data_IF_649043240699
#
_entry.id   IF_649043240699
#
_cell.length_a   1.000
_cell.length_b   1.000
_cell.length_c   1.000
_cell.angle_alpha   90.00
_cell.angle_beta   90.00
_cell.angle_gamma   90.00
#
_symmetry.space_group_name_H-M   'P 1'
#
loop_
_entity.id
_entity.type
_entity.pdbx_description
1 polymer ?
#
# COMPACT_ATOMS: atom_id res chain seq x y z
N UNK A 1 -23.89 59.13 -31.24
CA UNK A 1 -25.11 59.39 -31.14
C UNK A 1 -25.62 58.30 -32.18
N UNK A 2 -26.31 57.12 -31.63
CA UNK A 2 -27.89 56.58 -31.87
C UNK A 2 -27.56 55.46 -33.22
N UNK A 3 -28.34 54.53 -33.28
CA UNK A 3 -29.10 53.95 -32.70
C UNK A 3 -28.79 52.32 -32.98
N UNK A 4 -29.03 50.87 -31.87
CA UNK A 4 -29.96 50.80 -31.35
C UNK A 4 -31.00 49.94 -32.76
N UNK A 5 -30.58 48.35 -32.43
CA UNK A 5 -31.99 47.12 -32.95
C UNK A 5 -31.63 45.78 -32.07
N UNK A 6 -32.94 46.03 -31.63
CA UNK A 6 -33.17 44.72 -30.66
C UNK A 6 -33.35 43.67 -31.30
N UNK A 7 -33.10 42.31 -30.53
CA UNK A 7 -34.30 40.96 -30.63
C UNK A 7 -34.01 40.66 -29.63
N UNK A 8 -34.76 40.65 -28.54
CA UNK A 8 -34.69 39.52 -27.25
C UNK A 8 -35.21 38.06 -27.61
N UNK A 9 -35.09 36.74 -27.44
CA UNK A 9 -35.50 35.70 -28.06
C UNK A 9 -35.09 35.24 -26.03
N UNK A 10 -36.00 35.64 -25.16
CA UNK A 10 -36.66 34.75 -24.14
C UNK A 10 -37.06 33.00 -24.72
N UNK A 11 -36.04 32.03 -23.95
CA UNK A 11 -36.78 30.69 -24.34
C UNK A 11 -36.66 30.42 -22.10
N UNK A 12 -38.11 30.36 -21.88
CA UNK A 12 -38.45 29.85 -20.55
C UNK A 12 -39.03 28.24 -20.58
N UNK A 13 -38.01 27.09 -20.30
CA UNK A 13 -38.24 26.07 -20.40
C UNK A 13 -38.36 25.25 -19.58
N UNK A 14 -40.04 25.17 -18.49
CA UNK A 14 -40.85 24.69 -18.10
C UNK A 14 -40.36 23.06 -17.84
N UNK A 15 -39.69 22.64 -17.13
CA UNK A 15 -39.72 21.08 -16.96
C UNK A 15 -40.72 20.87 -15.48
N UNK A 16 -42.02 20.25 -16.07
CA UNK A 16 -42.85 19.99 -14.96
C UNK A 16 -42.93 18.28 -14.44
N UNK A 17 -42.58 18.40 -12.98
CA UNK A 17 -42.29 17.42 -12.23
C UNK A 17 -43.50 16.44 -12.05
N UNK A 18 -43.67 15.13 -13.01
CA UNK A 18 -44.85 14.51 -12.48
C UNK A 18 -44.14 12.65 -11.62
N UNK A 19 -45.08 13.18 -9.96
CA UNK A 19 -45.02 12.07 -9.02
C UNK A 19 -46.10 11.43 -9.76
N UNK A 20 -46.09 9.80 -9.73
CA UNK A 20 -47.43 8.75 -9.22
C UNK A 20 -46.50 7.77 -8.15
N UNK A 21 -47.16 7.76 -7.71
CA UNK A 21 -47.75 7.76 -6.15
C UNK A 21 -48.52 6.41 -6.50
N UNK A 22 -47.98 5.23 -6.12
CA UNK A 22 -49.41 3.56 -6.24
C UNK A 22 -49.08 3.67 -4.94
N UNK A 23 -50.36 3.27 -3.55
CA UNK A 23 -49.70 2.77 -2.72
C UNK A 23 -50.73 1.31 -2.39
N UNK A 24 -50.71 1.03 -1.46
CA UNK A 24 -51.18 -0.43 -0.59
C UNK A 24 -51.58 -1.58 -1.25
N UNK A 25 -51.29 -2.98 -1.27
CA UNK A 25 -51.88 -3.50 -0.11
C UNK A 25 -51.27 -4.78 0.17
N UNK A 26 -51.47 -4.95 1.76
CA UNK A 26 -50.36 -6.10 2.14
C UNK A 26 -51.56 -7.64 2.41
N UNK A 27 -50.91 -8.92 2.43
CA UNK A 27 -51.27 -10.07 2.49
C UNK A 27 -50.43 -11.17 3.46
N UNK A 28 -51.26 -11.09 4.44
CA UNK A 28 -51.13 -11.67 5.74
C UNK A 28 -50.94 -13.10 5.39
N UNK A 29 -50.05 -14.13 5.89
CA UNK A 29 -50.03 -15.58 5.93
C UNK A 29 -49.19 -15.83 7.18
N UNK A 30 -50.09 -16.22 7.96
CA UNK A 30 -49.94 -16.91 9.68
C UNK A 30 -48.50 -17.65 9.91
N UNK A 31 -48.35 -17.88 11.40
CA UNK A 31 -47.75 -18.10 12.00
C UNK A 31 -48.49 -19.46 12.16
N UNK A 32 -47.68 -20.62 12.26
CA UNK A 32 -48.13 -21.81 13.12
C UNK A 32 -47.18 -22.23 14.34
N UNK A 33 -47.32 -22.63 15.19
CA UNK A 33 -46.50 -22.76 16.29
C UNK A 33 -47.56 -24.42 16.52
N UNK A 34 -46.54 -25.40 16.64
CA UNK A 34 -46.73 -26.44 17.30
C UNK A 34 -45.22 -27.34 18.77
N UNK A 35 -46.19 -27.55 19.49
CA UNK A 35 -45.22 -28.40 20.08
C UNK A 35 -44.44 -29.40 20.69
N UNK A 36 -43.83 -29.78 21.39
CA UNK A 36 -43.18 -31.21 21.81
C UNK A 36 -44.56 -32.13 22.56
N UNK A 37 -43.93 -33.27 22.86
CA UNK A 37 -43.76 -33.52 24.11
C UNK A 37 -42.59 -34.94 24.77
N UNK A 38 -41.85 -34.03 25.74
CA UNK A 38 -41.26 -34.75 26.37
C UNK A 38 -42.24 -36.41 26.91
N UNK A 39 -41.72 -37.00 27.52
CA UNK A 39 -40.46 -38.31 28.38
C UNK A 39 -40.74 -39.50 27.98
N UNK A 40 -39.75 -40.60 28.23
CA UNK A 40 -39.58 -41.09 29.72
C UNK A 40 -38.20 -42.18 29.69
N UNK A 41 -37.88 -41.95 30.98
CA UNK A 41 -37.06 -43.02 31.68
C UNK A 41 -36.56 -44.64 31.28
N UNK A 42 -36.02 -45.20 30.79
CA UNK A 42 -35.51 -46.66 31.43
C UNK A 42 -34.02 -46.84 31.04
N UNK A 43 -33.51 -47.23 32.15
CA UNK A 43 -31.89 -48.00 32.81
C UNK A 43 -31.32 -49.43 32.20
N UNK A 44 -30.20 -49.24 31.87
CA UNK A 44 -29.12 -50.23 32.68
C UNK A 44 -29.28 -51.25 31.59
N UNK A 45 -27.49 -51.18 30.52
CA UNK A 45 -26.72 -52.50 30.83
C UNK A 45 -25.64 -51.82 29.80
N UNK A 46 -24.51 -52.88 30.57
CA UNK A 46 -23.12 -52.92 29.56
C UNK A 46 -22.39 -54.28 30.77
N UNK A 47 -21.55 -54.57 29.93
CA UNK A 47 -20.45 -54.12 29.18
C UNK A 47 -20.09 -55.86 28.53
N UNK A 48 -18.74 -56.11 27.69
CA UNK A 48 -17.44 -55.12 27.34
C UNK A 48 -16.76 -55.01 26.20
N UNK A 49 -15.98 -54.06 26.24
CA UNK A 49 -14.93 -54.22 25.64
C UNK A 49 -14.96 -54.80 23.42
N UNK A 50 -14.14 -53.43 22.96
CA UNK A 50 -12.54 -54.12 22.49
C UNK A 50 -12.47 -53.04 21.41
N UNK A 51 -11.24 -52.43 21.49
CA UNK A 51 -10.65 -51.34 20.41
C UNK A 51 -11.04 -49.83 19.93
N UNK A 52 -10.42 -48.80 19.42
CA UNK A 52 -9.02 -48.79 19.49
C UNK A 52 -9.04 -47.05 19.69
N UNK A 53 -8.13 -46.18 20.70
CA UNK A 53 -7.74 -44.76 20.54
C UNK A 53 -7.43 -44.19 19.32
N UNK A 54 -7.55 -43.16 18.92
CA UNK A 54 -6.43 -42.59 17.97
C UNK A 54 -5.42 -41.18 18.67
N UNK A 55 -4.12 -42.25 17.96
CA UNK A 55 -3.00 -40.88 18.47
C UNK A 55 -3.13 -39.39 18.21
N UNK A 56 -2.75 -38.64 19.75
CA UNK A 56 -2.22 -37.57 20.05
C UNK A 56 -1.08 -37.26 19.58
N UNK A 57 -1.25 -36.18 18.70
CA UNK A 57 0.14 -35.83 17.29
C UNK A 57 1.41 -35.14 19.12
N UNK A 58 2.20 -35.48 19.34
CA UNK A 58 3.20 -35.18 20.13
C UNK A 58 3.79 -33.94 19.56
N UNK A 59 3.12 -32.20 19.95
CA UNK A 59 3.95 -31.20 19.81
C UNK A 59 5.62 -31.35 19.77
N UNK A 60 6.29 -31.63 18.94
CA UNK A 60 7.49 -31.41 18.56
C UNK A 60 7.82 -29.77 18.99
N UNK A 61 9.05 -29.80 20.26
CA UNK A 61 9.36 -28.01 20.33
C UNK A 61 9.50 -27.38 19.27
N UNK A 62 9.53 -26.39 19.08
CA UNK A 62 9.52 -25.59 17.79
C UNK A 62 10.39 -24.99 18.41
N UNK A 63 11.62 -25.17 17.74
CA UNK A 63 13.18 -24.32 17.37
C UNK A 63 13.04 -22.83 17.63
N UNK A 64 13.78 -22.14 18.25
CA UNK A 64 13.44 -20.78 18.56
C UNK A 64 13.96 -20.18 17.41
N UNK A 65 12.89 -19.56 16.94
CA UNK A 65 13.41 -18.41 15.94
C UNK A 65 14.87 -17.83 16.19
N UNK A 66 15.34 -17.57 14.66
CA UNK A 66 16.80 -16.54 15.06
C UNK A 66 16.08 -14.91 15.75
N UNK A 67 17.06 -14.74 16.59
CA UNK A 67 16.63 -13.13 17.18
C UNK A 67 17.13 -12.36 15.73
N UNK A 68 16.18 -11.35 15.33
CA UNK A 68 16.50 -10.48 14.23
C UNK A 68 17.65 -10.00 14.15
N UNK A 69 18.73 -10.10 12.80
CA UNK A 69 19.91 -9.74 12.74
C UNK A 69 19.86 -8.05 12.49
N UNK A 70 20.96 -7.38 13.36
CA UNK A 70 20.58 -5.75 13.30
C UNK A 70 21.63 -5.73 12.35
N UNK A 71 21.01 -5.34 11.25
CA UNK A 71 21.85 -4.33 9.84
C UNK A 71 21.80 -3.36 10.08
N UNK A 72 23.44 -2.93 10.08
CA UNK A 72 23.73 -1.86 10.02
C UNK A 72 23.51 -1.09 8.93
N UNK A 73 23.24 0.70 9.20
CA UNK A 73 22.88 1.39 8.22
C UNK A 73 24.27 1.39 7.34
N UNK A 74 23.77 1.69 6.15
CA UNK A 74 24.94 1.91 4.77
C UNK A 74 24.75 3.35 4.43
N UNK A 75 23.29 3.83 4.68
CA UNK A 75 22.74 5.14 3.52
C UNK A 75 22.05 5.90 4.54
N UNK A 76 22.32 7.26 4.69
CA UNK A 76 21.73 8.48 5.06
C UNK A 76 20.30 9.09 4.18
N UNK A 77 19.63 9.63 4.29
CA UNK A 77 18.93 10.57 3.53
C UNK A 77 19.17 12.09 3.50
N UNK A 78 19.57 12.90 3.09
CA UNK A 78 19.41 14.42 3.04
C UNK A 78 18.30 15.11 2.67
N UNK A 79 18.46 16.15 3.34
CA UNK A 79 17.66 17.02 3.11
C UNK A 79 16.50 17.56 1.57
N UNK A 80 16.80 16.75 0.77
CA UNK A 80 16.22 16.92 -0.64
C UNK A 80 15.82 15.29 -1.12
N UNK A 81 16.27 14.17 -0.28
CA UNK A 81 15.40 13.37 -0.34
C UNK A 81 16.29 12.29 -1.14
N UNK A 82 17.41 12.91 -1.07
CA UNK A 82 18.87 11.69 -1.66
C UNK A 82 19.30 11.11 -1.04
N UNK A 83 19.65 9.41 -1.15
CA UNK A 83 20.41 8.95 -0.59
C UNK A 83 21.79 8.98 -0.36
N UNK A 84 23.05 9.16 0.51
CA UNK A 84 23.95 9.25 0.23
C UNK A 84 24.77 7.79 1.11
N UNK A 85 25.99 7.26 1.09
CA UNK A 85 26.78 6.25 1.78
C UNK A 85 26.85 7.48 3.48
N UNK A 86 27.17 6.99 4.22
CA UNK A 86 27.17 6.85 5.53
C UNK A 86 29.21 6.51 5.50
N UNK A 87 29.47 5.46 4.75
CA UNK A 87 30.38 5.20 4.95
C UNK A 87 30.96 4.70 3.12
N UNK A 88 31.53 5.66 2.63
CA UNK A 88 31.61 5.15 0.94
C UNK A 88 32.43 4.27 0.59
N UNK A 89 32.95 3.09 1.79
CA UNK A 89 34.15 2.02 1.71
C UNK A 89 33.41 0.85 1.84
N UNK A 90 32.21 1.14 2.38
CA UNK A 90 30.58 -0.01 2.33
C UNK A 90 29.91 -0.08 1.75
N UNK A 91 29.82 1.19 0.40
CA UNK A 91 27.95 1.27 0.39
C UNK A 91 28.55 2.63 -1.26
N UNK A 92 27.92 2.51 -1.76
CA UNK A 92 28.49 2.57 -2.98
C UNK A 92 27.61 4.12 -3.41
N UNK A 93 28.31 5.10 -3.73
CA UNK A 93 27.76 6.47 -3.97
C UNK A 93 26.87 6.47 -5.31
N UNK A 94 26.88 5.77 -6.20
CA UNK A 94 26.04 5.38 -7.55
C UNK A 94 24.92 3.91 -7.21
N UNK A 95 24.28 4.56 -6.09
CA UNK A 95 22.62 3.81 -6.08
C UNK A 95 21.95 4.55 -5.96
N UNK A 96 20.35 3.91 -5.70
CA UNK A 96 19.11 4.52 -6.25
C UNK A 96 18.08 3.72 -5.38
N UNK A 97 17.18 4.43 -4.94
CA UNK A 97 16.27 4.05 -4.24
C UNK A 97 15.05 3.70 -4.71
N UNK A 98 14.65 2.52 -5.18
CA UNK A 98 12.94 2.16 -5.89
C UNK A 98 12.29 2.43 -5.00
N UNK A 99 11.15 3.09 -5.17
CA UNK A 99 10.03 2.92 -4.75
C UNK A 99 8.51 2.96 -5.36
N UNK A 100 7.38 2.54 -4.57
CA UNK A 100 6.08 2.15 -5.53
C UNK A 100 5.23 2.83 -4.12
N UNK A 101 4.42 3.63 -4.80
CA UNK A 101 3.09 4.28 -4.09
C UNK A 101 1.89 3.59 -4.30
N UNK A 102 0.63 3.89 -4.27
CA UNK A 102 -0.41 3.11 -4.62
C UNK A 102 -0.32 1.80 -4.24
N UNK A 103 0.52 0.95 -3.38
CA UNK A 103 -0.08 -0.21 -3.29
C UNK A 103 -0.91 -0.86 -1.93
N UNK A 104 -1.00 -2.02 -1.75
CA UNK A 104 -1.53 -3.12 -2.83
C UNK A 104 -2.98 -3.33 -3.77
N UNK A 105 -2.90 -3.06 -4.97
CA UNK A 105 -4.31 -3.36 -5.50
C UNK A 105 -4.55 -4.44 -6.74
N UNK A 106 -3.78 -4.86 -6.84
CA UNK A 106 -3.62 -5.33 -8.57
C UNK A 106 -2.23 -6.77 -8.65
N UNK A 107 -2.62 -8.08 -8.18
CA UNK A 107 -1.72 -9.34 -7.75
C UNK A 107 -1.03 -9.10 -9.22
N UNK A 108 -1.36 -9.57 -10.66
CA UNK A 108 -0.91 -9.49 -11.16
C UNK A 108 0.39 -8.42 -11.55
N UNK A 109 0.34 -7.00 -11.28
CA UNK A 109 1.10 -6.05 -11.60
C UNK A 109 2.12 -6.27 -10.39
N UNK A 110 1.51 -6.25 -9.72
CA UNK A 110 2.33 -6.72 -8.00
C UNK A 110 2.97 -7.97 -8.65
N UNK A 111 2.65 -9.29 -8.82
CA UNK A 111 3.66 -10.22 -8.79
C UNK A 111 4.93 -10.05 -10.35
N UNK A 112 4.37 -9.20 -11.47
CA UNK A 112 5.26 -8.92 -12.30
C UNK A 112 6.20 -7.65 -11.93
N UNK A 113 6.11 -6.74 -10.69
CA UNK A 113 6.68 -6.20 -10.15
C UNK A 113 8.08 -6.76 -8.99
N UNK A 114 7.49 -7.49 -8.57
CA UNK A 114 8.08 -8.50 -7.29
C UNK A 114 9.35 -9.64 -8.34
N UNK A 115 8.98 -10.14 -9.64
CA UNK A 115 9.66 -10.80 -10.18
C UNK A 115 10.69 -10.61 -10.77
N UNK A 116 10.50 -9.33 -11.48
CA UNK A 116 11.54 -8.25 -11.66
C UNK A 116 12.52 -8.05 -10.84
N UNK A 117 12.00 -7.46 -9.88
CA UNK A 117 13.08 -7.08 -8.81
C UNK A 117 13.61 -7.92 -8.21
N UNK A 118 13.49 -9.56 -8.22
CA UNK A 118 13.89 -10.32 -7.67
C UNK A 118 14.98 -10.91 -8.67
N UNK A 119 14.48 -10.81 -10.14
CA UNK A 119 15.70 -10.89 -11.02
C UNK A 119 16.64 -10.14 -10.85
N UNK A 120 16.91 -9.10 -10.92
CA UNK A 120 17.41 -7.90 -10.45
C UNK A 120 18.46 -8.06 -9.17
N UNK A 121 18.16 -8.60 -8.49
CA UNK A 121 18.15 -8.66 -6.67
C UNK A 121 18.45 -7.51 -6.19
N UNK A 122 17.04 -6.43 -6.69
CA UNK A 122 16.68 -5.56 -6.21
C UNK A 122 16.04 -5.48 -5.13
N UNK A 123 15.84 -4.51 -3.57
CA UNK A 123 15.29 -4.31 -2.96
C UNK A 123 13.78 -2.62 -3.36
N UNK A 124 13.03 -2.55 -2.93
CA UNK A 124 11.54 -1.61 -2.82
C UNK A 124 11.41 -1.51 -1.19
N UNK A 125 10.82 0.08 -1.68
CA UNK A 125 10.30 0.83 -0.81
C UNK A 125 8.63 0.18 -1.34
N UNK A 126 7.38 -0.80 -0.97
CA UNK A 126 6.21 -0.63 -1.41
C UNK A 126 5.59 0.59 0.03
N UNK A 127 4.88 1.96 -0.77
CA UNK A 127 4.16 2.75 0.05
C UNK A 127 2.81 2.32 0.00
N UNK A 128 1.71 2.08 0.94
CA UNK A 128 0.79 1.22 1.18
C UNK A 128 -0.39 2.16 1.50
N UNK A 129 -1.48 2.07 0.93
CA UNK A 129 -2.68 2.98 1.51
C UNK A 129 -3.63 1.85 2.17
N UNK A 130 -3.98 2.22 3.61
CA UNK A 130 -4.55 1.35 4.49
C UNK A 130 -6.15 0.86 4.00
N UNK A 131 -6.11 1.71 3.16
CA UNK A 131 -7.88 0.83 3.06
C UNK A 131 -7.64 -0.27 2.05
N UNK A 132 -6.65 -0.40 0.89
CA UNK A 132 -5.63 -1.08 -0.15
C UNK A 132 -5.41 -2.18 0.74
N UNK A 133 -4.78 -2.15 2.03
CA UNK A 133 -4.26 -3.25 2.35
C UNK A 133 -5.72 -4.00 3.10
N UNK A 134 -6.64 -3.23 3.47
CA UNK A 134 -7.70 -3.90 4.26
C UNK A 134 -8.79 -4.60 3.16
N UNK A 135 -8.64 -4.32 1.62
CA UNK A 135 -9.15 -4.84 0.43
C UNK A 135 -8.43 -6.11 0.40
N UNK A 136 -7.00 -6.05 0.16
CA UNK A 136 -6.07 -6.85 -0.12
C UNK A 136 -5.09 -7.68 0.76
N UNK A 137 -4.71 -7.86 2.32
CA UNK A 137 -4.06 -8.40 3.13
C UNK A 137 -3.37 -9.01 2.48
N UNK A 138 -3.79 -10.40 1.38
CA UNK A 138 -2.76 -11.27 0.97
C UNK A 138 -1.78 -10.55 0.15
N UNK A 139 -1.97 -9.43 -0.46
CA UNK A 139 -1.12 -8.83 -1.22
C UNK A 139 0.24 -8.04 -0.51
N UNK A 140 -0.31 -7.41 0.46
CA UNK A 140 0.40 -6.82 1.81
C UNK A 140 1.52 -7.86 1.92
N UNK A 141 1.04 -9.13 2.29
CA UNK A 141 1.88 -10.32 3.20
C UNK A 141 2.85 -10.37 1.66
N UNK A 142 2.22 -11.40 0.93
CA UNK A 142 3.19 -11.38 -0.44
C UNK A 142 4.23 -10.50 -0.64
N UNK A 143 4.61 -8.85 -0.64
CA UNK A 143 4.85 -7.85 -1.17
C UNK A 143 6.55 -8.27 0.40
N UNK A 144 5.27 -8.39 1.73
CA UNK A 144 6.43 -8.52 2.62
C UNK A 144 7.27 -9.76 2.52
N UNK A 145 6.73 -11.03 1.83
CA UNK A 145 7.18 -12.71 2.30
C UNK A 145 8.69 -12.54 1.30
N UNK A 146 8.15 -11.48 0.08
CA UNK A 146 9.07 -11.58 -0.88
C UNK A 146 10.40 -10.14 -0.18
N UNK A 147 10.46 -10.30 0.39
CA UNK A 147 11.61 -9.69 1.06
C UNK A 147 11.15 -8.11 1.35
N UNK A 148 10.09 -7.38 0.20
CA UNK A 148 10.68 -6.24 0.21
C UNK A 148 9.86 -5.02 1.24
N UNK A 149 10.39 -3.91 1.66
CA UNK A 149 9.79 -2.97 2.57
C UNK A 149 8.84 -2.21 2.49
N UNK A 150 7.91 -2.68 3.61
CA UNK A 150 6.73 -1.33 3.35
C UNK A 150 6.91 -0.43 4.37
N UNK A 151 6.15 0.63 2.95
CA UNK A 151 5.96 2.45 3.86
C UNK A 151 4.37 2.68 4.06
N UNK A 152 4.34 3.82 4.82
CA UNK A 152 2.70 4.17 4.91
C UNK A 152 2.73 5.59 4.11
N UNK A 153 1.06 5.27 3.50
CA UNK A 153 1.06 6.30 2.35
C UNK A 153 -0.33 6.57 2.44
N UNK A 154 -0.59 6.92 3.80
CA UNK A 154 -1.32 7.00 5.00
C UNK A 154 -3.35 6.14 4.70
N UNK A 155 -4.39 6.43 4.87
CA UNK A 155 -5.33 4.86 5.26
C UNK A 155 -6.43 5.55 3.88
N UNK A 156 -6.62 6.66 3.73
CA UNK A 156 -7.46 7.07 2.96
C UNK A 156 -6.78 7.99 1.49
N UNK A 157 -5.96 7.78 1.32
CA UNK A 157 -4.78 8.74 -0.02
C UNK A 157 -5.82 10.23 -0.26
N UNK A 158 -5.87 11.09 0.93
CA UNK A 158 -6.05 12.29 1.12
C UNK A 158 -5.14 13.07 1.30
N UNK A 159 -5.51 14.66 1.27
CA UNK A 159 -4.09 15.18 1.11
C UNK A 159 -4.21 15.65 2.63
N UNK A 160 -3.33 15.37 3.23
CA UNK A 160 -2.91 15.34 4.69
C UNK A 160 -2.63 16.99 4.76
N UNK A 161 -2.18 17.68 3.79
CA UNK A 161 -1.73 19.36 4.38
C UNK A 161 -3.23 20.00 4.60
N UNK A 162 -4.19 19.80 4.01
CA UNK A 162 -5.51 20.27 4.25
C UNK A 162 -6.21 20.03 5.59
N UNK A 163 -5.65 18.74 6.08
CA UNK A 163 -6.06 18.09 7.20
C UNK A 163 -5.97 18.65 8.42
N UNK A 164 -6.65 18.45 9.48
CA UNK A 164 -6.81 19.05 11.01
C UNK A 164 -5.58 17.88 11.85
N UNK A 165 -5.02 18.14 12.89
CA UNK A 165 -3.99 17.20 13.09
C UNK A 165 -4.90 15.89 13.59
N UNK A 166 -5.75 15.60 14.44
CA UNK A 166 -6.14 14.71 14.54
C UNK A 166 -6.51 13.81 13.46
N UNK A 167 -6.84 13.98 12.33
CA UNK A 167 -7.08 13.39 11.13
C UNK A 167 -5.81 12.63 10.76
N UNK A 168 -5.20 13.58 10.33
CA UNK A 168 -3.72 13.29 10.43
C UNK A 168 -3.09 12.20 10.85
N UNK A 169 -3.29 12.59 12.26
CA UNK A 169 -2.52 11.45 13.18
C UNK A 169 -3.40 9.55 12.94
N UNK A 170 -4.65 10.49 12.43
CA UNK A 170 -5.68 8.61 12.57
C UNK A 170 -5.49 8.03 11.03
N UNK A 171 -5.18 8.66 9.96
CA UNK A 171 -4.56 8.15 8.55
C UNK A 171 -2.92 7.58 8.92
N UNK A 172 -2.47 8.17 9.75
CA UNK A 172 -0.67 7.41 9.89
C UNK A 172 -0.78 6.11 10.62
N UNK A 173 -1.79 6.59 12.00
CA UNK A 173 -1.50 5.17 13.27
C UNK A 173 -2.47 4.59 12.78
N UNK A 174 -3.91 4.59 11.85
CA UNK A 174 -4.28 2.93 11.25
C UNK A 174 -3.56 2.17 10.42
N UNK A 175 -2.47 2.94 9.69
CA UNK A 175 -1.97 1.98 8.63
C UNK A 175 -0.67 1.49 9.41
N UNK A 176 -0.33 1.78 10.49
CA UNK A 176 0.67 1.55 11.10
C UNK A 176 -0.13 -0.08 11.97
N UNK A 177 -1.07 0.30 12.29
CA UNK A 177 -1.62 -0.58 12.99
C UNK A 177 -2.17 -2.08 12.24
N UNK A 178 -2.64 -1.77 11.00
CA UNK A 178 -3.37 -2.55 10.44
C UNK A 178 -2.11 -3.05 9.68
N UNK A 179 -1.11 -3.01 9.16
CA UNK A 179 0.26 -3.50 8.85
C UNK A 179 0.59 -4.09 9.95
N UNK A 180 1.07 -3.82 11.21
CA UNK A 180 1.71 -4.77 12.38
C UNK A 180 0.98 -5.75 12.28
N UNK A 181 -0.50 -5.52 12.52
CA UNK A 181 -1.30 -6.85 12.90
C UNK A 181 -1.49 -8.26 11.95
N UNK A 182 -0.91 -7.63 10.41
CA UNK A 182 -1.12 -8.58 9.28
C UNK A 182 0.85 -9.02 9.08
N UNK A 183 1.60 -8.35 9.49
CA UNK A 183 2.57 -8.84 8.95
C UNK A 183 3.56 -8.86 10.16
N UNK A 184 3.35 -8.30 11.40
CA UNK A 184 4.22 -8.53 12.55
C UNK A 184 5.44 -7.39 12.98
N UNK A 185 5.31 -6.09 11.55
CA UNK A 185 5.99 -5.43 11.81
C UNK A 185 5.52 -3.60 11.51
N UNK A 186 5.89 -2.83 11.83
CA UNK A 186 5.48 -1.52 12.04
C UNK A 186 5.91 -1.01 10.63
N UNK A 187 5.16 -0.14 9.43
CA UNK A 187 6.41 0.84 8.69
C UNK A 187 7.12 1.80 9.48
N UNK A 188 8.53 1.49 8.93
CA UNK A 188 9.35 2.97 9.15
C UNK A 188 9.85 4.13 8.25
N UNK A 189 8.72 4.17 7.12
CA UNK A 189 8.79 5.26 6.16
C UNK A 189 7.38 5.66 5.86
N UNK A 190 7.43 6.93 5.60
CA UNK A 190 5.85 7.44 5.48
C UNK A 190 6.84 8.35 4.23
N UNK A 191 5.71 8.26 3.21
CA UNK A 191 5.24 9.51 1.98
C UNK A 191 4.08 10.10 2.00
N UNK A 192 3.49 10.86 2.40
CA UNK A 192 2.39 11.78 2.18
C UNK A 192 1.89 11.45 0.57
N UNK A 193 0.67 11.34 0.23
CA UNK A 193 -0.26 11.35 -0.73
C UNK A 193 0.47 12.89 -1.09
N UNK A 194 0.11 12.31 -2.71
CA UNK A 194 0.46 13.67 -3.82
C UNK A 194 2.16 14.45 -3.76
N UNK A 195 2.73 14.05 -2.75
CA UNK A 195 4.06 14.63 -2.01
C UNK A 195 3.30 15.76 -1.33
N UNK A 196 2.25 15.81 -1.08
CA UNK A 196 1.46 16.81 -0.14
C UNK A 196 1.39 17.02 1.10
N UNK A 197 2.69 17.34 1.83
CA UNK A 197 2.78 17.64 3.23
C UNK A 197 2.89 18.78 3.92
N UNK A 198 3.37 18.80 5.30
CA UNK A 198 3.59 19.96 5.97
C UNK A 198 4.53 19.55 7.39
N UNK A 199 4.26 20.73 7.92
CA UNK A 199 5.07 20.35 9.41
C UNK A 199 4.34 19.54 10.18
N UNK A 200 2.94 19.64 10.04
CA UNK A 200 1.80 19.12 11.25
C UNK A 200 1.96 17.38 10.60
N UNK A 201 2.24 17.34 9.58
CA UNK A 201 2.32 15.57 8.55
C UNK A 201 3.42 15.12 9.08
N UNK A 202 4.68 15.85 9.13
CA UNK A 202 6.03 15.33 9.22
C UNK A 202 6.45 15.26 10.55
N UNK A 203 5.53 15.94 11.67
CA UNK A 203 5.66 15.78 13.17
C UNK A 203 5.02 14.43 13.57
N UNK A 204 3.44 14.06 12.40
CA UNK A 204 2.92 13.34 13.24
C UNK A 204 3.82 11.65 12.66
N UNK A 205 4.49 12.02 11.12
CA UNK A 205 5.10 10.67 10.61
C UNK A 205 6.48 10.52 11.49
N UNK A 206 6.93 11.44 12.96
CA UNK A 206 8.18 11.68 13.29
C UNK A 206 7.07 11.07 14.98
N UNK A 207 6.36 11.24 15.54
CA UNK A 207 5.76 10.58 16.83
C UNK A 207 5.50 9.35 16.28
N UNK A 208 4.98 8.50 15.04
CA UNK A 208 5.36 6.93 14.68
C UNK A 208 6.54 6.66 14.30
N UNK A 209 7.93 6.94 14.81
CA UNK A 209 8.85 6.73 14.84
C UNK A 209 9.63 6.81 13.12
N UNK A 210 8.64 7.04 12.39
CA UNK A 210 9.39 6.86 10.83
C UNK A 210 10.28 7.98 9.43
N UNK A 211 10.71 7.62 8.75
CA UNK A 211 11.67 8.82 8.07
C UNK A 211 10.85 9.33 7.17
N UNK A 212 10.04 10.32 6.96
CA UNK A 212 9.47 11.56 5.99
C UNK A 212 10.21 11.18 4.99
N UNK A 213 9.65 10.94 3.90
CA UNK A 213 10.22 11.25 2.82
C UNK A 213 9.33 11.70 1.35
N UNK A 214 9.62 12.21 0.24
CA UNK A 214 8.79 12.49 -1.33
C UNK A 214 9.61 11.68 -2.02
N UNK A 215 10.41 12.05 -3.32
CA UNK A 215 11.42 11.53 -3.95
C UNK A 215 12.13 13.07 -4.67
N UNK A 216 13.33 12.09 -5.57
CA UNK A 216 14.67 13.15 -5.66
C UNK A 216 14.17 12.96 -7.70
N UNK A 217 13.74 11.82 -7.71
CA UNK A 217 13.17 11.71 -9.24
C UNK A 217 12.23 10.72 -9.45
N UNK A 218 10.96 11.37 -10.19
CA UNK A 218 9.71 11.09 -10.40
C UNK A 218 9.56 10.59 -12.22
N UNK A 219 9.14 9.16 -12.12
CA UNK A 219 8.57 8.34 -13.36
C UNK A 219 7.89 9.21 -13.87
N UNK A 220 6.84 10.01 -13.15
CA UNK A 220 5.87 10.74 -13.82
C UNK A 220 4.80 9.51 -14.64
N UNK A 221 4.67 8.48 -14.30
CA UNK A 221 3.55 7.41 -14.83
C UNK A 221 2.37 7.77 -13.94
N UNK A 222 1.74 8.53 -13.42
CA UNK A 222 0.70 8.78 -13.05
C UNK A 222 0.31 9.96 -14.34
N UNK A 223 0.78 10.72 -14.81
CA UNK A 223 0.60 11.82 -16.13
C UNK A 223 0.02 11.34 -16.73
N UNK A 224 -1.87 11.80 -16.82
CA UNK A 224 -2.61 11.93 -17.87
C UNK A 224 -2.35 11.96 -19.89
N UNK A 225 -0.98 12.81 -19.72
CA UNK A 225 -0.42 13.40 -20.92
C UNK A 225 0.28 11.91 -21.71
N UNK A 226 0.72 10.45 -20.79
CA UNK A 226 0.87 9.61 -21.84
C UNK A 226 0.82 8.18 -20.72
N UNK A 227 -0.49 8.15 -20.50
CA UNK A 227 -1.27 6.90 -19.65
C UNK A 227 -0.75 5.55 -20.35
N UNK A 228 -0.25 4.37 -19.63
CA UNK A 228 -0.07 2.98 -20.45
C UNK A 228 1.50 3.22 -21.26
N UNK A 229 2.38 3.94 -20.76
CA UNK A 229 3.78 4.12 -21.98
C UNK A 229 5.04 3.96 -21.01
N UNK A 230 5.30 2.67 -21.14
CA UNK A 230 6.79 1.98 -20.40
C UNK A 230 8.19 2.92 -20.94
N UNK A 231 8.08 3.33 -22.02
CA UNK A 231 9.21 3.91 -22.71
C UNK A 231 9.22 5.60 -22.22
N UNK A 232 8.25 5.81 -21.68
CA UNK A 232 7.94 7.12 -21.45
C UNK A 232 8.33 7.12 -19.86
N UNK A 233 8.24 6.11 -19.30
CA UNK A 233 8.75 5.94 -17.29
C UNK A 233 9.91 5.93 -17.63
N UNK A 234 10.93 4.98 -18.84
CA UNK A 234 11.63 4.83 -18.32
C UNK A 234 12.93 6.39 -19.00
N UNK A 235 12.13 6.92 -19.52
CA UNK A 235 12.80 8.47 -20.25
C UNK A 235 12.80 9.05 -19.41
N UNK A 236 11.54 9.46 -18.62
CA UNK A 236 11.75 10.45 -17.53
C UNK A 236 12.42 10.08 -16.17
N UNK A 237 12.32 9.12 -15.63
CA UNK A 237 13.56 8.60 -14.75
C UNK A 237 14.83 8.62 -15.42
N UNK A 238 15.18 8.18 -16.62
CA UNK A 238 17.09 8.37 -16.85
C UNK A 238 17.09 9.96 -16.96
N UNK A 239 16.57 10.70 -17.56
CA UNK A 239 16.60 12.07 -17.49
C UNK A 239 16.87 12.66 -16.67
N UNK A 240 16.32 12.51 -15.22
CA UNK A 240 16.69 12.89 -13.80
C UNK A 240 17.49 12.51 -12.97
N UNK A 241 18.03 11.16 -13.68
CA UNK A 241 19.05 10.53 -12.81
C UNK A 241 19.91 11.01 -12.15
N UNK A 242 20.58 10.53 -10.79
CA UNK A 242 21.53 10.86 -10.37
C UNK A 242 22.21 10.11 -9.21
N UNK A 243 23.40 9.86 -8.80
CA UNK A 243 23.74 9.31 -7.93
C UNK A 243 23.07 9.40 -6.39
N UNK A 244 22.25 8.63 -5.84
CA UNK A 244 21.65 8.77 -4.53
C UNK A 244 20.04 9.06 -5.04
N UNK A 245 19.42 8.81 -6.14
CA UNK A 245 17.94 9.17 -6.41
C UNK A 245 17.07 8.30 -5.78
N UNK A 246 16.18 9.15 -5.03
CA UNK A 246 15.07 8.12 -4.82
C UNK A 246 13.69 8.21 -5.91
N UNK A 247 13.61 6.74 -6.53
CA UNK A 247 12.95 6.83 -7.80
C UNK A 247 11.75 6.96 -7.21
N UNK A 248 10.53 7.68 -7.27
CA UNK A 248 9.14 7.21 -7.35
C UNK A 248 8.44 6.86 -8.81
N UNK A 249 7.77 5.96 -8.53
CA UNK A 249 6.77 5.00 -9.46
C UNK A 249 5.46 4.70 -9.07
N UNK A 250 4.75 4.02 -9.33
CA UNK A 250 3.06 3.65 -8.64
C UNK A 250 3.13 2.03 -9.43
N UNK A 251 1.79 1.61 -8.28
CA UNK A 251 1.62 -0.16 -8.93
C UNK A 251 1.22 0.06 -10.35
N UNK A 252 1.23 0.06 -11.56
CA UNK A 252 0.72 0.56 -12.98
C UNK A 252 0.91 -0.50 -13.59
N UNK A 253 0.22 -0.74 -14.50
CA UNK A 253 0.64 -1.93 -15.34
C UNK A 253 1.79 -1.33 -16.53
N UNK A 254 1.97 -0.68 -16.54
CA UNK A 254 3.02 -0.08 -17.40
C UNK A 254 4.27 0.21 -16.79
N UNK A 255 4.31 0.68 -15.72
CA UNK A 255 5.31 0.69 -15.17
C UNK A 255 5.82 -0.79 -14.36
N UNK A 256 5.32 -1.65 -14.08
CA UNK A 256 5.62 -3.13 -14.69
C UNK A 256 6.21 -3.79 -15.59
N UNK A 257 5.24 -3.28 -16.92
CA UNK A 257 6.25 -3.49 -18.23
C UNK A 257 7.33 -2.50 -18.55
N UNK A 258 7.59 -1.25 -17.99
CA UNK A 258 8.63 -0.69 -17.46
C UNK A 258 10.26 -1.34 -17.10
N UNK A 259 9.75 -1.92 -16.08
CA UNK A 259 10.87 -2.24 -14.88
C UNK A 259 12.22 -2.66 -15.04
N UNK A 260 11.45 -3.71 -15.83
CA UNK A 260 13.52 -4.97 -16.12
C UNK A 260 14.07 -3.77 -17.17
N UNK A 261 13.39 -3.56 -18.32
CA UNK A 261 14.38 -2.96 -18.84
C UNK A 261 15.05 -1.14 -18.04
N UNK A 262 14.50 -0.61 -17.56
CA UNK A 262 14.76 0.22 -16.50
C UNK A 262 15.87 -0.07 -15.61
N UNK A 263 15.63 -1.14 -15.31
CA UNK A 263 16.56 -1.82 -14.30
C UNK A 263 17.64 -2.04 -14.81
N UNK A 264 17.62 -2.82 -15.79
CA UNK A 264 18.96 -3.39 -16.71
C UNK A 264 20.13 -2.22 -17.13
N UNK A 265 18.63 -0.65 -17.60
CA UNK A 265 19.65 0.23 -17.93
C UNK A 265 20.34 1.49 -16.85
N UNK A 266 19.75 0.96 -15.57
CA UNK A 266 20.54 1.11 -14.42
C UNK A 266 21.70 0.73 -14.27
N UNK A 267 21.93 -0.38 -14.36
CA UNK A 267 23.15 -1.52 -14.27
C UNK A 267 23.91 -0.89 -15.18
N UNK A 268 23.52 -1.38 -16.03
CA UNK A 268 24.49 -0.76 -17.33
C UNK A 268 24.96 0.23 -16.86
N UNK A 269 24.50 1.63 -16.34
CA UNK A 269 24.82 2.91 -16.32
C UNK A 269 25.76 2.66 -14.49
N UNK A 270 26.01 1.56 -14.40
CA UNK A 270 27.03 1.58 -12.69
C UNK A 270 25.82 1.74 -11.77
N UNK A 271 24.68 1.72 -11.69
CA UNK A 271 23.92 2.32 -10.60
C UNK A 271 24.07 0.80 -9.88
N UNK A 272 23.43 0.82 -8.31
CA UNK A 272 23.41 -0.74 -7.70
C UNK A 272 21.88 0.18 -6.63
N UNK A 273 21.37 -0.91 -6.75
CA UNK A 273 19.77 -0.63 -5.72
C UNK A 273 19.81 -0.19 -4.31
N UNK A 274 19.59 0.41 -3.19
CA UNK A 274 19.65 0.62 -2.38
C UNK A 274 18.96 -0.52 -1.35
N UNK A 275 19.57 -1.31 -0.82
CA UNK A 275 18.29 -1.92 0.79
C UNK A 275 17.42 -1.12 1.71
N UNK A 276 16.01 -1.16 1.36
CA UNK A 276 15.83 -0.44 2.07
C UNK A 276 16.36 -0.07 3.73
N UNK A 277 16.43 -1.65 4.31
CA UNK A 277 17.12 -2.08 5.44
C UNK A 277 18.16 -1.58 6.50
N UNK A 278 18.99 -1.02 5.16
CA UNK A 278 19.96 -0.60 4.80
C UNK A 278 19.72 1.39 5.53
N UNK A 279 19.06 1.74 5.27
CA UNK A 279 18.56 3.12 5.01
C UNK A 279 18.77 3.14 7.30
N UNK A 280 19.27 4.95 7.64
CA UNK A 280 19.29 4.73 8.56
C UNK A 280 18.12 5.79 9.05
N UNK A 281 17.39 5.26 9.73
CA UNK A 281 16.05 5.68 10.11
C UNK A 281 15.96 6.85 11.12
N UNK A 282 16.34 8.04 11.10
CA UNK A 282 16.22 9.30 12.03
C UNK A 282 14.63 9.64 11.74
N UNK A 283 13.81 9.68 13.03
CA UNK A 283 12.49 10.19 12.84
C UNK A 283 12.60 11.65 12.64
#
# INVERSE_FOLDING_TARGET
MTKANLSTICVVLAVTALLTSCSANPKTITANSNAAPSATSAAVQSPPAEQSSPDTPTKTPATPSPAPEVIAPLYEMTSVYRFVPIDETKASKKAVLLTFDDAPHNKEVINNLLDTLDKHHAKAIFFVNGYRVKQHPELLKLIHERGQTIGNHSWDHIDLKKEQPDMIETQIANVQTEVKSLIGEEPKFFRPPYGSGGDAVKEAAKNHGMLYMTWSNGSLDWEQKSPGDPDKVISNVLEQLHPGANILMHELTWTAAALDNLLTKLEDKGYTFIDPKTIKVIP
#
